data_IF_218822421824
#
_entry.id   IF_218822421824
#
_cell.length_a   1.000
_cell.length_b   1.000
_cell.length_c   1.000
_cell.angle_alpha   90.00
_cell.angle_beta   90.00
_cell.angle_gamma   90.00
#
_symmetry.space_group_name_H-M   'P 1'
#
loop_
_entity.id
_entity.type
_entity.pdbx_description
1 polymer ?
#
# COMPACT_ATOMS: atom_id res chain seq x y z
N UNK A 1 4.10 5.52 17.01
CA UNK A 1 3.11 4.40 17.24
C UNK A 1 3.10 3.52 15.57
N UNK A 2 4.09 2.44 15.92
CA UNK A 2 4.34 1.81 14.71
C UNK A 2 3.85 0.31 14.56
N UNK A 3 3.61 0.04 15.55
CA UNK A 3 2.40 -1.48 15.46
C UNK A 3 1.53 -1.54 15.70
N UNK A 4 0.65 -0.12 15.74
CA UNK A 4 -0.66 0.35 15.98
C UNK A 4 -0.94 0.49 14.35
N UNK A 5 0.34 1.19 13.41
CA UNK A 5 0.19 1.31 12.01
C UNK A 5 0.30 0.19 11.03
N UNK A 6 1.12 -1.01 11.51
CA UNK A 6 0.85 -2.08 10.80
C UNK A 6 -0.07 -2.82 11.15
N UNK A 7 -0.81 -2.93 11.90
CA UNK A 7 -2.31 -3.59 12.25
C UNK A 7 -3.51 -3.31 11.66
N UNK A 8 -3.51 -1.74 11.48
CA UNK A 8 -4.35 -0.88 10.51
C UNK A 8 -4.16 -1.29 9.08
N UNK A 9 -3.03 -1.37 8.36
CA UNK A 9 -2.75 -1.44 6.98
C UNK A 9 -3.27 -3.24 6.63
N UNK A 10 -2.93 -4.43 7.78
CA UNK A 10 -3.01 -5.37 7.37
C UNK A 10 -4.49 -5.34 7.84
N UNK A 11 -5.45 -5.24 8.82
CA UNK A 11 -6.57 -4.84 8.23
C UNK A 11 -7.27 -4.42 7.05
N UNK A 12 -6.69 -3.30 6.28
CA UNK A 12 -7.40 -3.02 4.79
C UNK A 12 -6.82 -3.57 3.67
N UNK A 13 -5.39 -4.45 3.85
CA UNK A 13 -4.84 -5.32 2.75
C UNK A 13 -5.99 -6.91 3.12
N UNK A 14 -6.28 -7.52 4.31
CA UNK A 14 -7.06 -8.27 4.31
C UNK A 14 -8.57 -8.00 3.70
N UNK A 15 -9.06 -7.16 4.26
CA UNK A 15 -10.82 -6.44 3.36
C UNK A 15 -11.13 -6.26 2.34
N UNK A 16 -9.89 -5.26 1.75
CA UNK A 16 -9.40 -5.31 0.26
C UNK A 16 -9.46 -6.91 -0.32
N UNK A 17 -8.78 -8.07 0.11
CA UNK A 17 -8.52 -9.13 -0.59
C UNK A 17 -9.96 -10.07 -0.27
N UNK A 18 -10.36 -10.40 0.86
CA UNK A 18 -11.31 -11.35 1.19
C UNK A 18 -12.85 -10.85 0.52
N UNK A 19 -12.88 -9.34 0.80
CA UNK A 19 -14.26 -8.76 0.58
C UNK A 19 -14.48 -8.34 -1.25
N UNK A 20 -13.55 -8.43 -1.78
CA UNK A 20 -12.95 -8.17 -2.89
C UNK A 20 -13.60 -6.07 -3.37
N UNK A 21 -13.11 -5.56 -2.61
CA UNK A 21 -13.36 -4.44 -2.65
C UNK A 21 -12.11 -3.28 -3.00
N UNK A 22 -11.73 -2.66 -3.50
CA UNK A 22 -10.60 -1.73 -3.74
C UNK A 22 -10.10 -0.42 -2.99
N UNK A 23 -9.46 -0.77 -2.21
CA UNK A 23 -8.40 0.39 -1.20
C UNK A 23 -7.65 1.13 -2.20
N UNK A 24 -7.60 2.39 -1.62
CA UNK A 24 -6.93 3.58 -2.70
C UNK A 24 -6.32 4.06 -0.73
N UNK A 25 -4.70 3.77 -0.44
CA UNK A 25 -3.95 4.31 0.21
C UNK A 25 -2.88 5.66 -0.10
N UNK A 26 -3.56 7.08 0.33
CA UNK A 26 -2.72 7.89 0.28
C UNK A 26 -1.56 8.22 1.13
N UNK A 27 -0.32 7.91 0.59
CA UNK A 27 0.88 8.31 1.61
C UNK A 27 2.27 8.89 1.22
N UNK A 28 2.69 9.32 2.39
CA UNK A 28 4.44 9.83 1.69
C UNK A 28 5.28 8.83 2.20
N UNK A 29 5.02 7.76 3.08
CA UNK A 29 5.96 6.65 2.96
C UNK A 29 6.02 5.99 1.87
N UNK A 30 7.40 5.88 0.83
CA UNK A 30 7.42 5.01 0.05
C UNK A 30 7.82 3.70 1.12
N UNK A 31 7.87 3.21 1.91
CA UNK A 31 8.39 1.82 2.75
C UNK A 31 7.26 1.29 2.69
N UNK A 32 6.04 1.52 2.52
CA UNK A 32 4.60 0.67 2.57
C UNK A 32 4.63 0.12 0.48
N UNK A 33 4.86 0.93 -0.03
CA UNK A 33 5.14 0.58 -1.59
C UNK A 33 4.80 -0.55 -2.02
N UNK A 34 5.36 -1.48 -1.44
CA UNK A 34 5.63 -3.35 -1.88
C UNK A 34 4.00 -4.03 -1.24
N UNK A 35 3.68 -2.95 -0.19
CA UNK A 35 2.24 -3.87 -0.33
C UNK A 35 0.92 -3.55 -1.35
N UNK A 36 0.76 -2.54 -2.04
CA UNK A 36 -0.07 -1.83 -2.69
C UNK A 36 0.37 -2.98 -4.30
N UNK A 37 -0.36 -3.23 -5.25
CA UNK A 37 -0.93 -3.95 -6.26
C UNK A 37 -0.37 -2.96 -7.44
N UNK A 38 -0.73 -1.47 -7.26
CA UNK A 38 -0.45 -0.41 -8.17
C UNK A 38 0.05 0.82 -7.03
N UNK A 39 1.06 1.10 -7.53
CA UNK A 39 1.26 2.34 -6.76
C UNK A 39 1.74 3.26 -7.82
N UNK A 40 1.33 4.55 -7.36
CA UNK A 40 1.27 5.82 -8.88
C UNK A 40 1.54 7.20 -7.52
N UNK A 41 3.14 7.28 -8.37
CA UNK A 41 3.29 8.14 -7.99
C UNK A 41 3.26 9.89 -8.32
N UNK A 42 3.07 10.21 -7.28
CA UNK A 42 2.72 11.85 -7.89
C UNK A 42 3.84 13.13 -7.65
N UNK A 43 4.14 14.05 -8.39
CA UNK A 43 5.27 15.08 -8.35
C UNK A 43 4.56 16.56 -8.97
N UNK A 44 4.29 17.17 -8.24
CA UNK A 44 3.67 18.73 -8.70
C UNK A 44 2.43 18.70 -9.27
N UNK A 45 1.44 17.77 -8.59
CA UNK A 45 -0.11 17.74 -8.45
C UNK A 45 0.02 17.09 -9.95
N UNK A 46 0.40 15.99 -10.87
CA UNK A 46 0.42 15.49 -11.71
C UNK A 46 0.68 14.32 -11.70
N UNK A 47 0.51 13.02 -11.74
CA UNK A 47 1.02 11.31 -12.10
C UNK A 47 2.58 11.53 -12.51
N UNK A 48 3.84 11.22 -12.05
CA UNK A 48 5.24 11.15 -12.76
C UNK A 48 5.01 9.57 -13.30
N UNK A 49 4.49 8.45 -12.34
CA UNK A 49 4.68 6.98 -13.39
C UNK A 49 3.72 6.50 -12.28
N UNK A 50 3.32 5.15 -12.54
CA UNK A 50 2.35 3.89 -12.22
C UNK A 50 3.15 2.95 -12.69
N UNK A 51 3.53 1.98 -11.20
CA UNK A 51 4.18 0.83 -11.20
C UNK A 51 2.89 -0.41 -10.82
N UNK A 52 2.87 -1.32 -11.54
CA UNK A 52 2.32 -2.37 -11.07
C UNK A 52 3.56 -3.32 -10.64
N UNK A 53 2.55 -4.29 -9.61
CA UNK A 53 3.50 -4.73 -8.32
C UNK A 53 2.85 -6.32 -8.68
N UNK A 54 3.48 -6.69 -8.93
CA UNK A 54 2.84 -8.47 -9.63
C UNK A 54 2.70 -9.15 -8.66
N UNK A 55 3.83 -8.89 -7.69
CA UNK A 55 3.96 -9.62 -6.33
C UNK A 55 3.73 -8.76 -5.11
N UNK A 56 2.58 -8.28 -4.65
CA UNK A 56 2.75 -7.98 -3.66
C UNK A 56 2.88 -8.06 -2.06
N UNK A 57 3.93 -7.67 -1.60
CA UNK A 57 4.27 -8.06 -0.35
C UNK A 57 3.13 -7.93 0.72
N UNK A 58 2.92 -9.13 1.28
CA UNK A 58 2.30 -8.66 2.64
C UNK A 58 2.82 -8.07 3.88
N UNK A 59 2.06 -7.25 4.35
CA UNK A 59 2.42 -6.26 5.12
C UNK A 59 2.89 -6.02 6.29
N UNK A 60 3.31 -7.84 6.83
CA UNK A 60 4.12 -8.57 7.98
C UNK A 60 5.29 -8.12 7.45
N UNK A 61 5.33 -8.98 6.51
CA UNK A 61 6.61 -8.80 5.76
C UNK A 61 7.22 -7.57 5.25
N UNK A 62 6.79 -5.94 5.44
CA UNK A 62 7.63 -5.20 5.04
C UNK A 62 8.30 -4.31 6.31
N UNK A 63 9.87 -4.35 6.03
CA UNK A 63 10.99 -3.34 7.17
C UNK A 63 10.26 -2.25 6.71
N UNK A 64 10.45 -1.37 7.92
CA UNK A 64 10.33 0.18 7.72
C UNK A 64 10.55 1.15 8.36
#
# INVERSE_FOLDING_TARGET
DYNTGKMILKLLQDTCRSENMTVILVTHNTAICPMADRVIHMKSSKVSEIVVNEHPTPVENIEW
#
